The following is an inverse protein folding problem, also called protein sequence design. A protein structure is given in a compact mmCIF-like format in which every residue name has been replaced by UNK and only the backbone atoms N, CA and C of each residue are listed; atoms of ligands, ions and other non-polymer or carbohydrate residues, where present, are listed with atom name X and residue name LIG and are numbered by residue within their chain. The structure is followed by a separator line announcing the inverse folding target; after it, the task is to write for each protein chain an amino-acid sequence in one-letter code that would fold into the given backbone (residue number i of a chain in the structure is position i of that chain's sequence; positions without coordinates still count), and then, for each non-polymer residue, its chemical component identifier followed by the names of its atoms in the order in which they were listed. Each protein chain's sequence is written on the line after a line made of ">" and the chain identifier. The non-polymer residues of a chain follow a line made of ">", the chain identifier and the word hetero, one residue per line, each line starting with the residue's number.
data_IF_799278687073
#
_entry.id   IF_799278687073
#
_cell.length_a   1.000
_cell.length_b   1.000
_cell.length_c   1.000
_cell.angle_alpha   90.00
_cell.angle_beta   90.00
_cell.angle_gamma   90.00
#
_symmetry.space_group_name_H-M   'P 1'
#
loop_
_entity.id
_entity.type
_entity.pdbx_description
1 polymer ?
#
# COMPACT_ATOMS: atom_id res chain seq x y z
N UNK A 1 -18.30 -17.55 -7.72
CA UNK A 1 -17.27 -17.32 -8.57
C UNK A 1 -16.32 -16.24 -8.87
N UNK A 2 -16.95 -15.01 -9.11
CA UNK A 2 -15.57 -14.05 -9.45
C UNK A 2 -15.61 -13.09 -8.21
N UNK A 3 -16.09 -13.05 -7.06
CA UNK A 3 -15.80 -13.04 -5.85
C UNK A 3 -15.04 -14.01 -5.29
N UNK A 4 -15.30 -15.33 -4.95
CA UNK A 4 -14.41 -16.10 -4.46
C UNK A 4 -13.40 -16.20 -4.77
N UNK A 5 -12.84 -15.88 -6.50
CA UNK A 5 -11.49 -15.67 -6.82
C UNK A 5 -10.47 -14.52 -6.39
N UNK A 6 -11.14 -13.17 -5.80
CA UNK A 6 -10.73 -12.30 -5.52
C UNK A 6 -10.37 -12.77 -3.96
N UNK A 7 -10.75 -12.87 -3.43
CA UNK A 7 -10.80 -13.62 -2.33
C UNK A 7 -10.00 -14.51 -2.25
N UNK A 8 -9.57 -15.35 -2.98
CA UNK A 8 -9.00 -16.54 -3.04
C UNK A 8 -7.28 -15.88 -3.35
N UNK A 9 -7.33 -14.85 -4.31
CA UNK A 9 -5.93 -13.94 -4.15
C UNK A 9 -5.33 -13.20 -3.47
N UNK A 10 -6.19 -13.15 -2.71
CA UNK A 10 -5.81 -12.22 -1.21
C UNK A 10 -5.61 -12.61 0.03
N UNK A 11 -6.03 -13.81 0.19
CA UNK A 11 -5.55 -14.54 1.08
C UNK A 11 -4.63 -14.55 1.48
N UNK A 12 -3.60 -14.92 0.12
CA UNK A 12 -2.00 -15.64 0.27
C UNK A 12 -1.20 -14.13 0.36
N UNK A 13 -1.67 -13.40 -0.03
CA UNK A 13 -1.07 -11.97 0.08
C UNK A 13 -1.63 -11.11 1.94
N UNK A 14 -3.05 -11.10 1.79
CA UNK A 14 -2.95 -11.05 3.84
C UNK A 14 -1.94 -12.04 4.47
N UNK A 15 -2.13 -13.19 4.20
CA UNK A 15 -1.15 -14.29 5.23
C UNK A 15 0.46 -13.66 5.45
N UNK A 16 0.85 -13.16 4.11
CA UNK A 16 2.69 -12.60 4.32
C UNK A 16 2.68 -11.51 4.51
N UNK A 17 1.91 -10.48 4.49
CA UNK A 17 1.46 -9.39 4.99
C UNK A 17 1.53 -9.46 6.90
N UNK A 18 0.69 -10.31 7.19
CA UNK A 18 0.47 -10.96 8.68
C UNK A 18 1.58 -11.43 9.21
N UNK A 19 2.19 -12.32 8.43
CA UNK A 19 3.29 -12.70 8.81
C UNK A 19 4.70 -12.12 8.52
N UNK A 20 5.03 -11.59 8.14
CA UNK A 20 5.79 -10.04 7.99
C UNK A 20 5.33 -9.24 9.46
N UNK A 21 4.05 -8.90 9.79
CA UNK A 21 4.23 -8.52 10.86
C UNK A 21 4.60 -8.92 12.28
N UNK A 22 4.68 -10.46 12.27
CA UNK A 22 5.09 -11.49 13.63
C UNK A 22 3.88 -12.26 13.70
N UNK A 23 2.76 -12.10 13.38
CA UNK A 23 1.82 -13.09 13.46
C UNK A 23 2.16 -14.62 12.62
N UNK A 24 2.14 -15.23 13.98
CA UNK A 24 2.51 -16.97 13.30
C UNK A 24 1.34 -17.73 13.53
N UNK A 25 0.14 -17.44 14.12
CA UNK A 25 -1.31 -17.97 14.13
C UNK A 25 -2.62 -16.61 13.99
N UNK A 26 -3.07 -17.82 13.34
CA UNK A 26 -4.91 -16.61 13.16
C UNK A 26 -5.54 -17.89 13.27
N UNK A 27 -7.31 -17.74 13.89
CA UNK A 27 -8.42 -18.28 12.90
C UNK A 27 -8.45 -17.92 11.81
N UNK A 28 -8.91 -19.55 10.72
CA UNK A 28 -9.36 -19.07 9.53
C UNK A 28 -10.23 -18.07 9.21
N UNK A 29 -11.36 -18.00 10.26
CA UNK A 29 -12.48 -16.45 10.06
C UNK A 29 -11.50 -14.99 10.16
N UNK A 30 -10.72 -15.51 10.67
CA UNK A 30 -9.95 -13.62 10.85
C UNK A 30 -9.35 -13.66 9.74
N UNK A 31 -8.51 -14.32 9.23
CA UNK A 31 -8.25 -13.91 7.59
C UNK A 31 -9.20 -14.06 6.57
N UNK A 32 -10.27 -14.61 6.46
CA UNK A 32 -11.37 -14.52 5.45
C UNK A 32 -12.07 -13.15 5.88
N UNK A 33 -12.36 -12.80 6.96
CA UNK A 33 -12.67 -11.43 7.45
C UNK A 33 -11.80 -10.53 7.27
N UNK A 34 -10.47 -10.13 7.04
CA UNK A 34 -9.45 -9.43 6.68
C UNK A 34 -9.44 -9.15 5.33
N UNK A 35 -9.24 -10.45 4.51
CA UNK A 35 -9.37 -10.79 3.09
C UNK A 35 -10.97 -10.20 2.71
N UNK A 36 -11.40 -10.01 3.06
CA UNK A 36 -13.43 -9.18 2.66
C UNK A 36 -13.12 -7.88 3.04
N UNK A 37 -12.47 -7.26 4.17
CA UNK A 37 -12.39 -5.71 4.42
C UNK A 37 -11.49 -5.32 3.38
N UNK A 38 -10.24 -6.28 3.25
CA UNK A 38 -9.27 -5.88 1.65
C UNK A 38 -9.89 -5.39 1.01
N UNK A 39 -10.81 -6.72 0.24
CA UNK A 39 -11.31 -6.31 -1.36
C UNK A 39 -12.62 -5.29 -1.01
N UNK A 40 -13.33 -4.90 0.16
CA UNK A 40 -14.02 -3.86 -0.16
C UNK A 40 -13.73 -2.58 0.00
N UNK A 41 -12.65 -2.48 0.94
CA UNK A 41 -11.07 -1.39 0.90
C UNK A 41 -10.66 -0.74 -0.48
N UNK A 42 -10.11 -1.88 -1.15
CA UNK A 42 -9.84 -1.55 -2.59
C UNK A 42 -11.04 -1.04 -3.79
N UNK A 43 -12.15 -1.72 -3.40
CA UNK A 43 -13.32 -1.35 -4.19
C UNK A 43 -13.76 0.44 -3.64
N UNK A 44 -13.51 0.34 -2.65
CA UNK A 44 -14.20 1.73 -2.06
C UNK A 44 -12.98 2.98 -2.45
N UNK A 45 -11.49 2.68 -2.89
CA UNK A 45 -10.54 3.80 -2.62
C UNK A 45 -10.69 3.92 -4.76
N UNK A 46 -10.88 2.44 -5.35
CA UNK A 46 -11.09 2.61 -6.96
C UNK A 46 -12.91 3.60 -6.97
N UNK A 47 -13.60 3.40 -6.12
CA UNK A 47 -15.10 4.67 -6.69
C UNK A 47 -15.06 5.56 -5.93
N UNK A 48 -13.73 5.99 -4.87
CA UNK A 48 -13.66 7.76 -4.37
C UNK A 48 -12.73 8.20 -5.81
N UNK A 49 -11.77 7.08 -6.09
CA UNK A 49 -10.72 7.92 -6.89
C UNK A 49 -11.61 8.22 -8.30
N UNK A 50 -12.78 7.25 -9.03
CA UNK A 50 -13.37 7.78 -10.20
C UNK A 50 -14.71 9.19 -9.96
N UNK A 51 -14.61 8.97 -8.42
CA UNK A 51 -15.31 9.91 -8.56
C UNK A 51 -15.09 11.45 -7.99
N UNK A 52 -13.36 11.59 -7.87
CA UNK A 52 -12.08 12.69 -7.58
C UNK A 52 -11.87 12.57 -9.09
N UNK A 53 -12.02 12.39 -10.06
CA UNK A 53 -11.70 12.15 -11.49
C UNK A 53 -12.53 12.92 -12.11
N UNK A 54 -13.96 12.54 -11.46
CA UNK A 54 -15.57 13.05 -12.19
C UNK A 54 -15.74 14.77 -11.59
N UNK A 55 -15.27 14.43 -10.72
CA UNK A 55 -15.73 16.16 -9.60
C UNK A 55 -13.93 17.42 -9.96
N UNK A 56 -12.83 17.44 -10.19
CA UNK A 56 -12.31 17.60 -10.79
C UNK A 56 -11.71 18.10 -11.81
N UNK A 57 -11.83 17.39 -13.19
CA UNK A 57 -11.88 17.86 -14.52
C UNK A 57 -12.88 16.68 -15.16
N UNK A 58 -13.87 16.60 -14.68
CA UNK A 58 -15.06 16.10 -15.53
C UNK A 58 -14.77 14.87 -16.74
N UNK A 59 -13.72 13.95 -16.07
CA UNK A 59 -13.28 12.90 -17.11
C UNK A 59 -13.24 11.47 -16.22
N UNK A 60 -13.36 10.34 -17.01
CA UNK A 60 -13.23 8.96 -16.08
C UNK A 60 -12.25 8.58 -16.01
N UNK A 61 -10.93 9.19 -16.64
CA UNK A 61 -9.90 8.73 -17.10
C UNK A 61 -8.92 9.28 -15.53
N UNK A 62 -8.36 8.59 -14.38
CA UNK A 62 -7.91 8.61 -13.50
C UNK A 62 -6.55 9.09 -13.22
N UNK A 63 -6.44 10.10 -12.68
CA UNK A 63 -4.93 11.10 -12.09
C UNK A 63 -4.45 10.55 -11.09
N UNK A 64 -3.08 10.18 -10.51
CA UNK A 64 -2.18 10.62 -9.63
C UNK A 64 -3.19 11.04 -8.51
N UNK A 65 -2.91 12.32 -8.79
CA UNK A 65 -3.58 13.82 -8.15
C UNK A 65 -5.60 13.09 -7.29
N UNK A 66 -6.22 12.46 -8.01
CA UNK A 66 -7.48 11.71 -7.78
C UNK A 66 -7.43 10.61 -7.37
N UNK A 67 -6.28 9.55 -7.02
CA UNK A 67 -5.91 8.65 -6.16
C UNK A 67 -5.12 9.08 -4.92
N UNK A 68 -4.60 10.17 -5.07
CA UNK A 68 -3.94 10.78 -3.68
C UNK A 68 -5.36 11.20 -2.93
N UNK A 69 -6.11 12.14 -3.49
CA UNK A 69 -7.05 12.32 -2.84
C UNK A 69 -8.31 11.47 -2.10
N UNK A 70 -8.51 10.14 -3.14
CA UNK A 70 -9.15 9.19 -2.32
C UNK A 70 -8.24 8.46 -0.83
N UNK A 71 -7.36 8.39 -1.02
CA UNK A 71 -6.18 7.95 0.16
C UNK A 71 -6.19 8.85 1.16
N UNK A 72 -6.46 9.91 0.80
CA UNK A 72 -6.75 11.10 2.44
C UNK A 72 -7.78 10.98 2.54
N UNK A 73 -8.90 10.74 1.94
CA UNK A 73 -10.13 10.85 2.35
C UNK A 73 -10.51 9.64 2.91
N UNK A 74 -9.63 8.26 2.72
CA UNK A 74 -9.85 7.09 3.28
C UNK A 74 -8.39 6.80 4.61
N UNK A 75 -8.44 8.13 4.77
CA UNK A 75 -7.17 8.02 5.70
C UNK A 75 -6.29 7.38 5.74
N UNK A 76 -5.48 7.05 5.10
CA UNK A 76 -4.48 6.52 4.67
C UNK A 76 -3.30 7.43 4.30
N UNK A 77 -3.21 8.37 3.82
CA UNK A 77 -2.11 9.57 3.55
C UNK A 77 -3.19 10.63 4.95
N UNK A 78 -1.98 10.78 5.67
CA UNK A 78 -2.07 11.66 7.25
C UNK A 78 -2.00 13.49 6.55
N UNK A 79 -3.00 14.01 6.32
CA UNK A 79 -2.29 15.17 6.25
C UNK A 79 -1.52 16.28 7.49
N UNK A 80 -0.52 16.63 6.82
CA UNK A 80 0.32 17.03 7.89
C UNK A 80 -0.18 18.36 8.39
N UNK A 81 -1.11 19.29 8.08
CA UNK A 81 -1.55 20.25 8.83
C UNK A 81 -3.47 19.99 8.34
N UNK A 82 -4.30 20.63 9.78
CA UNK A 82 -5.94 20.30 9.32
C UNK A 82 -6.02 21.33 7.58
N UNK A 83 -7.07 20.82 7.31
CA UNK A 83 -7.47 21.35 6.10
C UNK A 83 -7.51 22.94 6.45
N UNK A 84 -8.56 23.70 7.54
CA UNK A 84 -8.67 25.18 7.88
C UNK A 84 -6.78 25.55 7.41
N UNK A 85 -5.81 25.11 8.57
CA UNK A 85 -4.32 25.52 7.99
C UNK A 85 -3.77 25.52 7.06
N UNK A 86 -4.21 23.77 6.27
CA UNK A 86 -3.99 24.39 4.42
C UNK A 86 -4.02 25.36 3.65
N UNK A 87 -6.06 25.63 3.77
CA UNK A 87 -6.48 26.36 3.21
C UNK A 87 -5.86 27.80 3.47
N UNK A 88 -5.76 28.23 4.82
CA UNK A 88 -4.98 29.46 5.30
C UNK A 88 -3.35 29.61 4.70
N UNK A 89 -2.55 29.24 5.16
CA UNK A 89 -1.33 28.63 4.05
C UNK A 89 -1.24 28.69 2.78
N UNK A 90 -1.97 27.85 2.08
CA UNK A 90 -2.20 28.78 0.34
C UNK A 90 -2.94 30.01 0.38
N UNK A 91 -4.00 30.88 1.36
CA UNK A 91 -4.02 32.44 1.16
C UNK A 91 -3.17 33.42 1.22
N UNK A 92 -1.99 32.99 2.21
CA UNK A 92 -1.05 33.67 2.57
C UNK A 92 -0.23 33.47 1.66
N UNK A 93 0.19 32.33 0.90
CA UNK A 93 0.96 31.84 0.10
C UNK A 93 1.32 33.02 -1.28
N UNK A 94 2.92 33.67 -0.73
CA UNK A 94 3.09 34.47 -2.04
C UNK A 94 3.18 33.95 -3.26
N UNK A 95 3.15 34.40 -4.71
CA UNK A 95 3.12 33.89 -5.96
C UNK A 95 4.92 33.80 -5.95
N UNK A 96 5.48 32.42 -6.72
CA UNK A 96 7.01 32.69 -6.79
C UNK A 96 7.26 33.62 -7.65
N UNK A 97 6.45 34.48 -8.23
CA UNK A 97 7.44 35.75 -9.15
C UNK A 97 7.74 36.61 -8.20
N UNK A 98 6.90 36.84 -6.99
CA UNK A 98 7.45 37.72 -6.11
C UNK A 98 9.03 37.63 -5.26
N UNK A 99 9.71 36.02 -5.41
CA UNK A 99 11.09 35.40 -4.99
C UNK A 99 11.80 36.43 -5.96
N UNK A 100 13.02 37.19 -4.97
CA UNK A 100 13.52 37.54 -5.94
C UNK A 100 14.95 36.54 -6.67
N UNK A 101 15.31 36.65 -7.78
CA UNK A 101 16.00 35.15 -8.63
C UNK A 101 17.09 35.27 -7.97
N UNK A 102 17.78 36.00 -7.09
CA UNK A 102 18.98 36.53 -6.61
C UNK A 102 19.38 35.12 -5.60
N UNK A 103 20.71 34.37 -6.09
CA UNK A 103 21.38 33.14 -5.20
C UNK A 103 20.43 32.26 -5.79
N UNK A 104 19.75 31.59 -6.72
CA UNK A 104 18.63 30.71 -6.76
C UNK A 104 17.92 30.67 -5.84
N UNK A 105 17.02 32.02 -5.41
CA UNK A 105 15.97 31.72 -3.92
C UNK A 105 14.84 31.13 -4.60
N UNK A 106 14.39 31.82 -5.63
CA UNK A 106 13.07 30.97 -6.09
C UNK A 106 12.89 29.31 -6.37
N UNK A 107 14.05 29.15 -7.16
CA UNK A 107 14.42 27.53 -7.02
C UNK A 107 14.47 26.97 -5.91
N UNK A 108 14.94 27.58 -4.81
CA UNK A 108 14.91 27.26 -3.21
C UNK A 108 13.68 26.95 -2.57
N UNK A 109 12.69 27.61 -3.20
CA UNK A 109 11.67 27.70 -2.92
C UNK A 109 10.82 27.46 -2.87
N UNK A 110 10.45 27.00 -4.39
CA UNK A 110 9.72 26.35 -5.22
C UNK A 110 10.35 24.78 -4.62
N UNK A 111 11.64 24.08 -4.81
CA UNK A 111 11.95 23.06 -3.78
C UNK A 111 11.00 22.68 -2.52
N UNK A 112 11.55 23.80 -1.77
CA UNK A 112 10.12 23.61 -0.53
C UNK A 112 9.33 23.42 -0.47
N UNK A 113 8.36 24.23 -1.32
CA UNK A 113 7.03 23.83 -1.61
C UNK A 113 7.07 22.53 -2.03
N UNK A 114 7.27 22.31 -3.05
CA UNK A 114 7.52 20.87 -3.84
C UNK A 114 8.03 19.77 -2.94
N UNK A 115 8.41 20.29 -2.03
CA UNK A 115 9.07 18.93 -0.40
C UNK A 115 7.58 18.93 0.17
N UNK A 116 7.16 19.90 0.70
CA UNK A 116 6.54 19.95 1.43
C UNK A 116 5.00 19.45 1.21
N UNK A 117 4.61 19.82 -0.08
CA UNK A 117 3.13 19.22 -0.88
C UNK A 117 3.18 17.60 -1.07
N UNK A 118 4.48 17.33 -1.43
CA UNK A 118 4.53 16.17 -1.17
C UNK A 118 4.92 14.97 -0.44
N UNK A 119 5.18 15.56 1.00
CA UNK A 119 5.52 14.56 2.17
C UNK A 119 4.68 13.45 2.32
N UNK A 120 3.11 13.73 2.23
CA UNK A 120 2.55 12.42 2.18
C UNK A 120 2.94 10.95 1.41
N UNK A 121 3.25 11.25 0.13
CA UNK A 121 3.35 10.47 -0.64
C UNK A 121 4.73 9.91 -0.58
N UNK A 122 5.62 10.70 -0.22
CA UNK A 122 6.96 10.10 -0.22
C UNK A 122 6.81 9.49 1.45
N UNK A 123 6.77 9.74 2.13
CA UNK A 123 6.72 9.00 3.21
C UNK A 123 5.88 7.57 3.14
N UNK A 124 4.69 7.70 2.44
CA UNK A 124 4.69 6.19 1.80
C UNK A 124 4.94 5.38 1.01
N UNK A 125 5.91 6.21 0.17
CA UNK A 125 6.80 5.60 -0.88
C UNK A 125 7.82 4.89 -0.09
N UNK A 126 8.37 6.00 1.09
CA UNK A 126 9.76 5.65 1.83
C UNK A 126 8.72 4.29 2.36
N UNK A 127 8.06 3.92 3.25
CA UNK A 127 7.27 3.20 3.97
C UNK A 127 7.22 1.96 2.61
N UNK A 128 6.44 2.06 1.41
CA UNK A 128 6.83 0.97 0.83
C UNK A 128 8.29 0.01 -0.19
N UNK A 129 9.18 1.42 0.13
CA UNK A 129 10.38 0.94 0.06
C UNK A 129 11.83 0.72 0.62
N UNK A 130 10.58 0.75 1.94
CA UNK A 130 10.97 0.77 3.13
C UNK A 130 11.30 -0.93 3.48
N UNK A 131 12.14 -1.01 4.96
CA UNK A 131 12.39 -2.14 5.91
C UNK A 131 11.02 -3.09 5.85
N UNK A 132 10.10 -2.63 5.84
CA UNK A 132 8.61 -3.99 6.65
C UNK A 132 8.32 -4.08 5.28
N UNK A 133 8.40 -3.37 3.88
CA UNK A 133 7.68 -4.04 2.50
C UNK A 133 8.77 -5.19 1.55
N UNK A 134 10.02 -5.07 2.47
CA UNK A 134 11.31 -6.05 2.05
C UNK A 134 10.73 -7.20 3.09
N UNK A 135 10.30 -7.18 4.03
CA UNK A 135 9.99 -8.47 4.61
C UNK A 135 8.96 -9.43 4.80
N UNK A 136 7.62 -8.49 4.02
CA UNK A 136 6.71 -8.56 3.40
C UNK A 136 6.74 -9.79 2.18
N UNK A 137 8.11 -9.03 1.11
CA UNK A 137 8.38 -9.82 0.15
C UNK A 137 9.12 -11.08 0.28
N UNK A 138 10.07 -11.10 1.33
CA UNK A 138 11.11 -12.05 1.74
C UNK A 138 9.75 -13.31 2.17
N UNK A 139 8.98 -13.03 2.78
CA UNK A 139 7.93 -13.64 3.09
C UNK A 139 7.30 -14.66 1.91
N UNK A 140 6.68 -13.94 1.24
CA UNK A 140 6.19 -13.74 0.05
C UNK A 140 7.10 -14.87 -1.26
N UNK A 141 8.24 -14.88 -0.93
CA UNK A 141 9.49 -15.49 -1.58
C UNK A 141 9.94 -14.40 -2.77
N UNK A 142 9.31 -13.37 -3.24
CA UNK A 142 9.16 -12.65 -4.03
C UNK A 142 10.84 -11.62 -3.81
N UNK A 143 11.42 -11.96 -2.65
CA UNK A 143 12.89 -11.17 -1.96
C UNK A 143 13.89 -11.69 -3.45
N UNK A 144 13.44 -11.16 -4.50
CA UNK A 144 15.09 -11.32 -5.47
C UNK A 144 16.29 -11.23 -4.73
N UNK A 145 17.04 -12.49 -4.78
CA UNK A 145 18.21 -11.69 -4.21
C UNK A 145 18.84 -11.12 -5.27
N UNK A 146 19.36 -9.84 -4.65
CA UNK A 146 20.62 -8.91 -5.57
C UNK A 146 21.43 -9.68 -6.14
N UNK A 147 21.90 -10.91 -5.71
CA UNK A 147 22.79 -11.56 -6.13
C UNK A 147 22.64 -12.67 -7.40
N UNK A 148 21.59 -13.29 -7.54
CA UNK A 148 20.62 -13.91 -8.61
C UNK A 148 20.02 -13.48 -9.89
N UNK A 149 20.82 -12.28 -10.48
CA UNK A 149 20.66 -11.66 -11.49
C UNK A 149 20.82 -12.62 -12.74
N UNK A 150 21.52 -14.35 -12.53
CA UNK A 150 22.27 -14.60 -13.23
C UNK A 150 21.44 -16.56 -13.41
N UNK A 151 20.97 -16.61 -12.98
CA UNK A 151 20.51 -18.07 -13.02
C UNK A 151 18.91 -18.18 -13.34
N UNK A 152 18.71 -17.67 -14.43
CA UNK A 152 16.94 -18.31 -14.54
C UNK A 152 16.04 -19.63 -14.03
N UNK A 153 14.89 -19.33 -13.76
CA UNK A 153 14.10 -20.51 -14.14
C UNK A 153 14.35 -21.77 -13.44
N UNK A 154 15.26 -22.80 -12.45
CA UNK A 154 15.11 -23.55 -12.69
C UNK A 154 15.35 -23.90 -11.04
N UNK A 155 15.16 -22.66 -10.27
CA UNK A 155 15.04 -22.55 -8.53
C UNK A 155 13.75 -22.99 -8.13
N UNK A 156 12.36 -22.74 -8.79
CA UNK A 156 11.16 -23.29 -8.56
C UNK A 156 11.07 -24.90 -7.87
N UNK A 157 12.13 -25.86 -8.42
CA UNK A 157 11.90 -27.03 -8.07
C UNK A 157 12.12 -27.35 -6.18
N UNK A 158 13.21 -26.59 -5.85
CA UNK A 158 13.44 -26.90 -4.48
C UNK A 158 13.04 -26.22 -3.38
N UNK A 159 12.10 -25.76 -3.45
CA UNK A 159 11.17 -24.56 -2.58
C UNK A 159 9.98 -25.46 -1.89
N UNK A 160 10.37 -26.54 -2.21
CA UNK A 160 9.14 -27.67 -1.51
C UNK A 160 9.79 -28.40 -0.45
N UNK A 161 11.19 -27.80 0.08
CA UNK A 161 11.45 -28.34 1.23
C UNK A 161 9.89 -27.93 2.50
N UNK A 162 9.20 -29.03 2.65
CA UNK A 162 7.77 -28.57 4.01
C UNK A 162 8.73 -27.86 5.29
N UNK A 163 8.24 -26.70 4.78
CA UNK A 163 7.97 -25.74 6.15
C UNK A 163 6.75 -26.15 7.03
N UNK A 164 6.68 -26.57 8.18
CA UNK A 164 5.90 -26.98 8.44
C UNK A 164 4.83 -26.72 8.43
N UNK A 165 3.58 -25.87 8.28
CA UNK A 165 2.25 -25.20 7.71
C UNK A 165 1.38 -25.47 8.98
N UNK A 166 1.78 -24.86 9.91
CA UNK A 166 1.09 -24.36 10.64
C UNK A 166 -0.30 -23.68 11.01
N UNK A 167 -0.64 -23.12 9.49
CA UNK A 167 -1.36 -22.32 9.37
C UNK A 167 -2.97 -23.28 8.61
N UNK A 168 -2.36 -24.35 8.02
CA UNK A 168 -3.92 -25.45 7.22
C UNK A 168 -4.02 -26.84 8.22
N UNK A 169 -2.72 -26.92 9.17
CA UNK A 169 -3.60 -27.74 10.36
C UNK A 169 -5.06 -28.13 11.11
N UNK A 170 -5.85 -28.30 10.21
CA UNK A 170 -7.03 -28.56 10.66
C UNK A 170 -6.85 -29.68 11.87
N UNK A 171 -7.38 -29.52 12.77
CA UNK A 171 -7.51 -30.48 13.72
C UNK A 171 -7.18 -32.50 13.60
N UNK A 172 -7.41 -32.73 13.32
CA UNK A 172 -7.63 -34.10 12.77
C UNK A 172 -7.83 -35.34 13.55
N UNK A 173 -7.77 -34.79 15.47
CA UNK A 173 -7.86 -35.78 16.13
C UNK A 173 -9.63 -35.71 16.82
N UNK A 174 -10.55 -36.48 15.89
CA UNK A 174 -11.90 -36.95 16.43
C UNK A 174 -12.63 -37.56 16.01
N UNK A 175 -12.73 -38.54 14.71
CA UNK A 175 -13.62 -39.18 14.55
C UNK A 175 -12.48 -40.65 13.98
N UNK A 176 -11.66 -41.56 14.88
CA UNK A 176 -11.47 -42.99 14.45
C UNK A 176 -11.43 -43.27 16.36
N UNK A 177 -12.40 -43.40 17.07
CA UNK A 177 -13.07 -44.31 17.69
C UNK A 177 -14.69 -44.11 17.62
N UNK A 178 -15.48 -45.37 17.46
CA UNK A 178 -15.87 -46.56 18.00
C UNK A 178 -16.19 -47.36 16.31
#
# INVERSE_FOLDING_TARGET
>A
MAQELHAALLRPAILHILRAAGYHSARPSVVDAVSDVAARYMLLLAQRTAYHAWSNHNDADPTISDVRMALTDAGMLVPSMTGAEEAWKELLRHPLEDFPERNGLRLKEQRRRDLEDTADVREFIDWITGPANREIMRIAGLERDAVQGGKGLDAAADANAVKEDYLTCRPTLLLQRV
#
